data_IF_191715826819
#
_entry.id   IF_191715826819
#
_cell.length_a   1.000
_cell.length_b   1.000
_cell.length_c   1.000
_cell.angle_alpha   90.00
_cell.angle_beta   90.00
_cell.angle_gamma   90.00
#
_symmetry.space_group_name_H-M   'P 1'
#
loop_
_entity.id
_entity.type
_entity.pdbx_description
1 polymer ?
#
# COMPACT_ATOMS: atom_id res chain seq x y z
N UNK A 1 -16.70 63.16 -8.67
CA UNK A 1 -17.24 61.63 -9.72
C UNK A 1 -16.21 60.84 -8.93
N UNK A 2 -16.90 59.70 -8.56
CA UNK A 2 -16.22 58.75 -7.60
C UNK A 2 -16.65 57.28 -7.92
N UNK A 3 -15.13 57.08 -8.65
CA UNK A 3 -14.39 55.52 -9.67
C UNK A 3 -14.31 54.57 -8.66
N UNK A 4 -14.39 54.87 -7.42
CA UNK A 4 -13.49 53.62 -7.10
C UNK A 4 -14.05 52.19 -7.74
N UNK A 5 -13.03 51.05 -7.65
CA UNK A 5 -13.74 50.04 -8.12
C UNK A 5 -14.90 49.38 -7.28
N UNK A 6 -15.94 49.23 -7.58
CA UNK A 6 -17.11 48.20 -7.20
C UNK A 6 -16.91 46.81 -7.60
N UNK A 7 -15.89 46.45 -6.08
CA UNK A 7 -15.55 44.80 -5.98
C UNK A 7 -16.83 44.45 -6.08
N UNK A 8 -17.58 43.76 -6.57
CA UNK A 8 -18.64 42.98 -7.08
C UNK A 8 -18.69 41.82 -5.44
N UNK A 9 -19.80 42.20 -4.90
CA UNK A 9 -20.35 41.18 -3.89
C UNK A 9 -20.61 40.12 -4.36
N UNK A 10 -20.00 39.25 -4.02
CA UNK A 10 -20.29 37.52 -4.23
C UNK A 10 -21.09 37.25 -3.21
N UNK A 11 -22.58 36.64 -3.93
CA UNK A 11 -23.32 36.22 -2.55
C UNK A 11 -23.15 35.34 -2.14
N UNK A 12 -23.24 34.91 -0.71
CA UNK A 12 -23.00 33.76 0.35
C UNK A 12 -23.33 32.54 -0.57
N UNK A 13 -24.52 32.67 -1.27
CA UNK A 13 -25.12 30.93 -1.91
C UNK A 13 -24.01 30.80 -3.06
N UNK A 14 -23.52 31.56 -3.68
CA UNK A 14 -22.72 31.84 -4.86
C UNK A 14 -21.01 30.66 -4.01
N UNK A 15 -20.87 31.53 -3.09
CA UNK A 15 -19.86 31.41 -2.45
C UNK A 15 -19.81 29.91 -1.86
N UNK A 16 -20.69 29.46 -1.03
CA UNK A 16 -21.33 28.14 -0.38
C UNK A 16 -21.49 26.72 -1.59
N UNK A 17 -21.95 27.30 -2.86
CA UNK A 17 -21.96 26.37 -3.87
C UNK A 17 -20.60 26.52 -4.37
N UNK A 18 -19.80 27.40 -5.03
CA UNK A 18 -18.19 26.84 -4.95
C UNK A 18 -17.69 26.35 -4.05
N UNK A 19 -17.14 26.44 -2.78
CA UNK A 19 -16.91 25.31 -1.65
C UNK A 19 -17.56 23.65 -1.83
N UNK A 20 -18.98 24.15 -2.03
CA UNK A 20 -19.66 22.88 -2.01
C UNK A 20 -19.03 21.24 -3.20
N UNK A 21 -18.61 22.76 -4.03
CA UNK A 21 -18.40 21.82 -5.65
C UNK A 21 -16.81 21.88 -5.18
N UNK A 22 -15.82 22.32 -4.54
CA UNK A 22 -14.58 21.98 -4.25
C UNK A 22 -14.02 21.04 -3.45
N UNK A 23 -15.17 20.97 -3.11
CA UNK A 23 -15.13 19.56 -1.54
C UNK A 23 -15.29 18.35 -2.24
N UNK A 24 -16.12 18.66 -3.04
CA UNK A 24 -16.96 17.23 -3.82
C UNK A 24 -15.62 16.80 -5.09
N UNK A 25 -15.61 17.87 -5.58
CA UNK A 25 -13.61 17.53 -6.17
C UNK A 25 -12.74 17.02 -5.65
N UNK A 26 -12.36 17.43 -5.06
CA UNK A 26 -11.32 16.96 -3.91
C UNK A 26 -11.61 15.55 -3.53
N UNK A 27 -12.93 15.07 -2.79
CA UNK A 27 -12.70 14.13 -1.94
C UNK A 27 -12.99 12.75 -3.43
N UNK A 28 -13.63 13.39 -4.78
CA UNK A 28 -13.21 12.49 -5.68
C UNK A 28 -11.82 11.90 -6.15
N UNK A 29 -11.30 12.80 -6.08
CA UNK A 29 -9.47 12.65 -6.10
C UNK A 29 -8.96 12.20 -5.27
N UNK A 30 -9.43 11.61 -3.64
CA UNK A 30 -8.57 11.21 -2.63
C UNK A 30 -9.10 9.68 -2.54
N UNK A 31 -10.55 9.47 -2.92
CA UNK A 31 -10.85 8.55 -3.43
C UNK A 31 -10.14 7.32 -4.70
N UNK A 32 -9.75 7.89 -5.32
CA UNK A 32 -9.03 7.90 -6.90
C UNK A 32 -8.18 7.18 -6.21
N UNK A 33 -7.14 7.95 -5.55
CA UNK A 33 -5.68 8.16 -4.92
C UNK A 33 -5.81 6.60 -3.81
N UNK A 34 -7.05 6.59 -3.25
CA UNK A 34 -6.49 5.12 -1.89
C UNK A 34 -6.79 4.23 -3.01
N UNK A 35 -7.98 3.80 -3.94
CA UNK A 35 -7.75 2.58 -5.19
C UNK A 35 -6.82 2.89 -5.59
N UNK A 36 -5.94 3.44 -6.22
CA UNK A 36 -4.60 3.46 -6.40
C UNK A 36 -3.49 2.86 -5.69
N UNK A 37 -3.56 3.43 -4.20
CA UNK A 37 -2.34 3.01 -3.55
C UNK A 37 -2.57 1.63 -3.04
N UNK A 38 -4.12 1.17 -2.49
CA UNK A 38 -4.33 -0.21 -2.38
C UNK A 38 -3.41 -1.23 -3.67
N UNK A 39 -3.92 -1.11 -4.50
CA UNK A 39 -3.63 -1.86 -6.26
C UNK A 39 -2.09 -1.80 -6.04
N UNK A 40 -1.65 -0.82 -6.06
CA UNK A 40 0.07 -0.72 -6.00
C UNK A 40 0.64 -1.49 -4.90
N UNK A 41 -0.31 -1.79 -3.47
CA UNK A 41 0.39 -2.20 -2.30
C UNK A 41 0.28 -3.57 -2.53
N UNK A 42 -0.90 -4.41 -3.23
CA UNK A 42 -0.87 -5.48 -3.43
C UNK A 42 -0.07 -6.11 -4.65
N UNK A 43 -0.07 -5.79 -5.60
CA UNK A 43 1.02 -5.39 -6.73
C UNK A 43 2.51 -6.44 -6.33
N UNK A 44 2.74 -5.28 -5.41
CA UNK A 44 4.20 -5.35 -4.41
C UNK A 44 4.28 -6.25 -3.60
N UNK A 45 2.96 -6.59 -2.99
CA UNK A 45 3.44 -7.68 -2.00
C UNK A 45 3.14 -9.05 -3.19
N UNK A 46 2.62 -8.97 -3.98
CA UNK A 46 3.24 -10.25 -5.44
C UNK A 46 4.22 -10.79 -5.66
N UNK A 47 4.80 -9.66 -6.30
CA UNK A 47 5.99 -9.37 -6.79
C UNK A 47 6.75 -10.06 -5.30
N UNK A 48 7.03 -9.57 -4.58
CA UNK A 48 7.46 -10.78 -3.13
C UNK A 48 7.07 -11.54 -3.25
N UNK A 49 6.14 -12.52 -3.21
CA UNK A 49 5.88 -13.24 -3.26
C UNK A 49 6.19 -14.19 -4.42
N UNK A 50 6.10 -13.58 -5.39
CA UNK A 50 6.89 -14.56 -6.59
C UNK A 50 8.56 -14.78 -6.62
N UNK A 51 9.16 -13.25 -6.11
CA UNK A 51 10.67 -13.17 -5.85
C UNK A 51 11.29 -14.58 -4.56
N UNK A 52 10.51 -14.83 -4.28
CA UNK A 52 10.56 -15.66 -2.95
C UNK A 52 10.52 -16.62 -2.81
N UNK A 53 8.94 -17.38 -3.70
CA UNK A 53 8.99 -18.47 -4.88
C UNK A 53 10.47 -18.53 -5.60
N UNK A 54 10.48 -18.19 -6.85
CA UNK A 54 11.72 -17.95 -7.31
C UNK A 54 12.93 -18.61 -7.00
N UNK A 55 13.22 -17.97 -5.73
CA UNK A 55 14.42 -17.95 -4.70
C UNK A 55 14.53 -19.60 -4.28
N UNK A 56 13.00 -19.96 -3.50
CA UNK A 56 13.13 -21.32 -2.92
C UNK A 56 13.61 -22.13 -4.47
N UNK A 57 12.83 -21.96 -5.53
CA UNK A 57 13.03 -23.37 -6.40
C UNK A 57 14.62 -22.89 -6.86
N UNK A 58 15.63 -22.13 -7.04
CA UNK A 58 16.47 -21.70 -7.80
C UNK A 58 18.04 -22.34 -7.03
N UNK A 59 17.78 -21.76 -5.54
CA UNK A 59 18.84 -21.92 -4.21
C UNK A 59 18.54 -23.38 -3.37
N UNK A 60 18.10 -24.46 -3.55
CA UNK A 60 17.79 -25.98 -2.77
C UNK A 60 18.24 -25.28 -1.38
N UNK A 61 16.08 -24.45 -0.94
CA UNK A 61 16.30 -23.68 0.19
C UNK A 61 16.98 -24.40 1.39
N UNK A 62 17.24 -25.77 1.62
CA UNK A 62 18.05 -26.48 2.72
C UNK A 62 19.30 -25.74 2.93
N UNK A 63 19.81 -25.12 2.25
CA UNK A 63 21.52 -25.18 2.44
C UNK A 63 21.88 -23.44 2.57
N UNK A 64 20.93 -22.45 2.84
CA UNK A 64 21.13 -21.20 2.63
C UNK A 64 20.45 -20.70 4.22
N UNK A 65 21.34 -21.02 5.25
CA UNK A 65 21.00 -19.57 6.45
C UNK A 65 20.70 -18.32 6.50
N UNK A 66 20.71 -17.47 5.37
CA UNK A 66 20.23 -16.70 4.92
C UNK A 66 19.27 -16.20 4.36
N UNK A 67 18.41 -17.25 4.10
CA UNK A 67 17.27 -17.35 3.52
C UNK A 67 16.25 -16.54 4.04
N UNK A 68 15.96 -16.97 5.91
CA UNK A 68 14.73 -16.14 6.21
C UNK A 68 15.31 -14.42 6.71
N UNK A 69 16.40 -14.19 6.68
CA UNK A 69 16.91 -12.70 6.55
C UNK A 69 16.75 -12.14 5.77
N UNK A 70 16.74 -12.73 4.24
CA UNK A 70 15.98 -11.83 3.14
C UNK A 70 14.34 -12.03 3.21
N UNK A 71 14.10 -12.83 3.68
CA UNK A 71 12.41 -12.91 3.34
C UNK A 71 12.19 -11.90 4.87
N UNK A 72 12.81 -11.90 6.37
CA UNK A 72 12.46 -10.68 6.85
C UNK A 72 12.73 -9.07 6.45
N UNK A 73 13.64 -9.32 5.60
CA UNK A 73 14.08 -8.09 5.19
C UNK A 73 13.06 -7.18 4.21
N UNK A 74 12.77 -8.38 3.20
CA UNK A 74 11.45 -7.68 2.38
C UNK A 74 10.42 -7.66 3.44
N UNK A 75 9.69 -8.40 4.28
CA UNK A 75 8.79 -8.17 4.91
C UNK A 75 8.82 -6.57 5.69
N UNK A 76 10.22 -6.48 6.08
CA UNK A 76 10.44 -4.88 6.34
C UNK A 76 10.54 -4.01 5.40
N UNK A 77 10.81 -4.30 4.00
CA UNK A 77 10.78 -3.33 3.02
C UNK A 77 9.43 -2.67 2.71
N UNK A 78 8.46 -3.62 2.66
CA UNK A 78 6.81 -3.65 1.95
C UNK A 78 6.49 -2.96 3.46
N UNK A 79 6.71 -3.20 4.48
CA UNK A 79 5.89 -3.11 5.94
C UNK A 79 6.13 -1.11 6.12
N UNK A 80 7.59 -0.82 5.85
CA UNK A 80 7.89 0.92 5.45
C UNK A 80 6.80 1.50 4.18
N UNK A 81 6.48 0.79 3.26
CA UNK A 81 5.90 1.34 2.35
C UNK A 81 4.27 1.59 2.68
N UNK A 82 3.90 0.54 3.22
CA UNK A 82 2.43 0.08 4.11
C UNK A 82 2.39 1.46 4.87
N UNK A 83 3.32 1.46 5.60
CA UNK A 83 3.14 2.75 6.53
C UNK A 83 3.40 4.02 6.52
N UNK A 84 3.82 4.21 4.82
CA UNK A 84 4.09 5.28 4.62
C UNK A 84 2.89 6.08 3.72
N UNK A 85 1.78 4.62 3.03
CA UNK A 85 0.81 4.81 2.64
C UNK A 85 -0.53 5.03 3.88
N UNK A 86 0.14 4.32 4.62
CA UNK A 86 -1.40 4.80 6.12
C UNK A 86 -0.79 6.59 6.59
N UNK A 87 0.33 7.21 6.45
CA UNK A 87 0.71 8.16 7.07
C UNK A 87 0.07 9.20 6.21
N UNK A 88 0.14 8.73 4.97
CA UNK A 88 -0.41 9.51 3.61
C UNK A 88 -1.84 9.97 3.70
N UNK A 89 -3.00 9.22 4.53
CA UNK A 89 -4.34 8.75 4.88
C UNK A 89 -4.37 8.34 3.15
N UNK A 90 -3.54 7.36 2.28
CA UNK A 90 -4.37 6.97 1.02
C UNK A 90 -4.99 5.38 1.58
N UNK A 91 -4.45 4.91 2.65
CA UNK A 91 -5.52 3.43 3.10
C UNK A 91 -5.21 3.48 4.23
N UNK A 92 -6.49 3.27 5.32
CA UNK A 92 -6.34 2.82 6.48
C UNK A 92 -5.72 1.94 7.44
N UNK A 93 -5.46 2.61 8.73
CA UNK A 93 -4.24 1.65 9.65
C UNK A 93 -4.61 0.09 9.56
N UNK A 94 -5.97 0.21 9.61
CA UNK A 94 -6.51 -1.46 10.01
C UNK A 94 -6.06 -2.15 8.96
N UNK A 95 -6.47 -1.99 7.15
CA UNK A 95 -5.82 -2.11 5.96
C UNK A 95 -4.47 -2.52 5.65
N UNK A 96 -3.76 -1.45 6.31
CA UNK A 96 -2.46 -1.12 5.81
C UNK A 96 -2.13 -2.66 7.13
N UNK A 97 -2.34 -3.30 8.37
CA UNK A 97 -2.44 -4.10 8.98
C UNK A 97 -2.37 -5.74 7.99
N UNK A 98 -3.53 -5.63 7.64
CA UNK A 98 -3.90 -6.97 7.51
C UNK A 98 -2.95 -6.57 6.19
N UNK A 99 -2.68 -6.04 5.22
CA UNK A 99 -1.85 -6.60 3.94
C UNK A 99 -0.44 -6.75 4.39
N UNK A 100 0.31 -6.16 5.40
CA UNK A 100 1.28 -7.00 6.05
C UNK A 100 1.20 -8.37 6.66
N UNK A 101 0.01 -8.34 7.23
CA UNK A 101 0.07 -9.77 7.72
C UNK A 101 -0.70 -11.35 6.83
N UNK A 102 -1.11 -10.65 5.45
CA UNK A 102 -1.51 -11.13 4.80
C UNK A 102 0.24 -11.74 3.77
N UNK A 103 0.50 -10.68 3.49
CA UNK A 103 2.41 -11.08 3.26
C UNK A 103 2.91 -12.23 4.08
N UNK A 104 2.89 -11.80 5.20
CA UNK A 104 3.60 -12.33 6.29
C UNK A 104 3.20 -14.48 6.10
N UNK A 105 1.64 -14.49 6.13
CA UNK A 105 1.10 -15.66 5.95
C UNK A 105 1.72 -16.42 4.51
N UNK A 106 1.82 -15.54 3.50
CA UNK A 106 1.55 -16.70 2.27
C UNK A 106 3.54 -16.86 2.58
N UNK A 107 4.54 -15.68 2.53
CA UNK A 107 5.77 -16.31 2.68
C UNK A 107 6.27 -17.55 3.64
N UNK A 108 5.04 -17.13 4.85
CA UNK A 108 5.46 -18.35 5.81
C UNK A 108 5.23 -19.43 5.41
N UNK A 109 3.86 -19.81 4.45
CA UNK A 109 3.26 -20.90 4.04
C UNK A 109 4.24 -21.23 3.15
N UNK A 110 5.18 -20.41 2.09
CA UNK A 110 6.48 -20.98 1.24
C UNK A 110 7.45 -21.63 1.97
N UNK A 111 7.98 -21.11 3.06
CA UNK A 111 9.03 -21.69 4.36
C UNK A 111 8.87 -22.77 4.59
N UNK A 112 7.57 -23.18 5.04
CA UNK A 112 7.07 -24.87 5.65
C UNK A 112 7.11 -25.33 4.84
N UNK A 113 6.66 -24.91 3.55
CA UNK A 113 6.71 -26.57 2.90
C UNK A 113 7.85 -26.62 2.06
N UNK A 114 8.79 -25.52 2.14
CA UNK A 114 10.77 -26.21 1.92
C UNK A 114 11.54 -27.12 2.93
N UNK A 115 10.88 -27.53 4.23
CA UNK A 115 11.41 -28.34 4.75
C UNK A 115 10.82 -29.47 4.94
N UNK A 116 9.06 -29.60 4.98
CA UNK A 116 8.31 -30.81 4.52
C UNK A 116 9.02 -31.74 3.29
N UNK A 117 9.17 -31.03 2.56
CA UNK A 117 9.69 -31.59 1.30
C UNK A 117 11.73 -32.46 1.57
N UNK A 118 12.34 -31.74 2.18
CA UNK A 118 13.68 -32.59 2.89
C UNK A 118 13.58 -33.64 4.02
N UNK A 119 12.14 -33.56 4.62
CA UNK A 119 11.96 -35.16 5.34
C UNK A 119 11.65 -36.58 4.66
N UNK A 120 11.21 -36.13 3.57
CA UNK A 120 10.79 -36.83 2.30
C UNK A 120 11.77 -37.64 1.77
N UNK A 121 13.11 -36.73 1.53
CA UNK A 121 13.96 -37.35 1.19
C UNK A 121 15.17 -38.38 1.17
#
# INVERSE_FOLDING_TARGET
MDNGPKLASIDVIHLAYSIKLVKEVAMMTDDQQAITADMVLQDDADKIEELVNKQRVSLCLSQCPAFEEVVDTQVFGYSKEVMLAVRLNLIPEEQGHNLVRDLEQRLNAIYADSFDKQKQK
#
